data_IF_757413002171
#
_entry.id   IF_757413002171
#
_cell.length_a   1.000
_cell.length_b   1.000
_cell.length_c   1.000
_cell.angle_alpha   90.00
_cell.angle_beta   90.00
_cell.angle_gamma   90.00
#
_symmetry.space_group_name_H-M   'P 1'
#
loop_
_entity.id
_entity.type
_entity.pdbx_description
1 polymer ?
#
# COMPACT_ATOMS: atom_id res chain seq x y z
N UNK A 1 15.71 -73.32 -3.59
CA UNK A 1 14.90 -71.64 -4.42
C UNK A 1 15.75 -70.87 -3.81
N UNK A 2 17.07 -70.01 -4.09
CA UNK A 2 17.51 -68.67 -3.76
C UNK A 2 15.82 -67.80 -3.26
N UNK A 3 16.13 -67.44 -2.22
CA UNK A 3 15.39 -65.84 -2.20
C UNK A 3 16.17 -64.73 -2.48
N UNK A 4 15.77 -64.21 -3.58
CA UNK A 4 16.39 -63.08 -4.01
C UNK A 4 16.12 -62.09 -3.00
N UNK A 5 17.25 -62.15 -2.11
CA UNK A 5 17.38 -60.39 -0.98
C UNK A 5 17.50 -59.63 -2.05
N UNK A 6 16.26 -58.35 -1.68
CA UNK A 6 15.36 -57.55 -2.57
C UNK A 6 16.69 -56.69 -2.01
N UNK A 7 17.57 -55.97 -3.06
CA UNK A 7 18.56 -55.14 -2.93
C UNK A 7 18.55 -54.57 -1.99
N UNK A 8 19.16 -54.38 -0.50
CA UNK A 8 19.63 -53.53 0.83
C UNK A 8 19.19 -52.27 -0.21
N UNK A 9 18.15 -51.23 -0.04
CA UNK A 9 18.66 -50.02 0.06
C UNK A 9 18.38 -49.51 1.25
N UNK A 10 19.96 -49.87 1.89
CA UNK A 10 21.08 -49.90 3.09
C UNK A 10 21.39 -47.86 2.60
N UNK A 11 21.37 -47.54 1.66
CA UNK A 11 22.39 -46.64 0.94
C UNK A 11 21.88 -45.26 0.98
N UNK A 12 20.03 -45.41 0.49
CA UNK A 12 19.34 -43.99 0.48
C UNK A 12 18.68 -43.71 1.78
N UNK A 13 18.52 -44.49 2.89
CA UNK A 13 17.77 -44.61 4.58
C UNK A 13 18.85 -44.12 5.29
N UNK A 14 20.03 -44.19 5.44
CA UNK A 14 20.83 -43.51 6.25
C UNK A 14 21.09 -42.10 6.41
N UNK A 15 21.03 -41.68 5.56
CA UNK A 15 21.04 -40.47 5.94
C UNK A 15 20.05 -39.37 6.54
N UNK A 16 18.85 -40.03 6.67
CA UNK A 16 17.54 -39.26 7.44
C UNK A 16 16.69 -40.06 8.20
N UNK A 17 17.27 -40.78 8.98
CA UNK A 17 16.40 -41.87 9.95
C UNK A 17 15.85 -40.79 10.45
N UNK A 18 14.73 -39.90 10.26
CA UNK A 18 13.76 -39.48 11.20
C UNK A 18 13.30 -40.40 12.49
N UNK A 19 13.43 -39.43 13.75
CA UNK A 19 13.07 -39.90 14.72
C UNK A 19 11.36 -40.28 15.12
N UNK A 20 11.18 -41.88 14.43
CA UNK A 20 10.14 -41.84 14.15
C UNK A 20 9.26 -43.40 14.70
N UNK A 21 8.05 -42.91 14.96
CA UNK A 21 7.35 -44.55 15.53
C UNK A 21 7.15 -45.33 14.42
N UNK A 22 7.34 -46.75 14.85
CA UNK A 22 7.56 -47.77 13.85
C UNK A 22 6.25 -48.89 14.39
N UNK A 23 5.60 -49.36 13.47
CA UNK A 23 4.24 -50.22 13.74
C UNK A 23 5.16 -51.93 14.07
N UNK A 24 5.36 -52.41 15.00
CA UNK A 24 5.74 -53.47 14.57
C UNK A 24 5.00 -54.95 15.61
N UNK A 25 3.94 -54.88 16.20
CA UNK A 25 2.80 -55.91 16.35
C UNK A 25 1.70 -54.95 16.41
N UNK A 26 0.43 -55.82 15.83
CA UNK A 26 -1.10 -55.73 16.58
C UNK A 26 -1.70 -56.41 16.95
N UNK A 27 -3.09 -56.77 17.90
CA UNK A 27 -3.86 -57.85 17.86
C UNK A 27 -4.74 -57.84 18.17
N UNK A 28 -5.49 -58.63 18.13
CA UNK A 28 -6.89 -58.78 18.29
C UNK A 28 -7.62 -59.77 19.23
N UNK A 29 -8.32 -59.67 20.18
CA UNK A 29 -8.15 -60.86 21.08
C UNK A 29 -9.78 -60.42 21.17
N UNK A 30 -10.43 -62.18 21.18
CA UNK A 30 -11.93 -62.44 21.44
C UNK A 30 -12.93 -61.44 20.32
N UNK A 31 -12.77 -60.63 19.31
CA UNK A 31 -13.17 -60.07 18.37
C UNK A 31 -13.71 -61.00 16.90
N UNK A 32 -14.53 -60.96 16.90
CA UNK A 32 -15.06 -61.63 15.14
C UNK A 32 -14.86 -63.10 15.64
N UNK A 33 -13.91 -64.08 14.45
CA UNK A 33 -13.38 -65.38 15.53
C UNK A 33 -12.43 -65.31 15.30
N UNK A 34 -11.59 -64.32 15.40
CA UNK A 34 -10.28 -64.46 16.14
C UNK A 34 -10.48 -64.38 17.86
N UNK A 35 -9.70 -65.58 18.19
CA UNK A 35 -9.30 -65.71 19.75
C UNK A 35 -8.46 -64.80 20.04
N UNK A 36 -7.45 -65.05 20.06
CA UNK A 36 -5.77 -64.48 20.57
C UNK A 36 -4.61 -64.08 19.69
N UNK A 37 -5.25 -63.43 18.39
CA UNK A 37 -4.18 -63.36 17.24
C UNK A 37 -3.57 -62.35 17.32
N UNK A 38 -2.38 -62.19 17.29
CA UNK A 38 -0.66 -61.24 17.03
C UNK A 38 -0.41 -61.53 15.51
N UNK A 39 -0.48 -60.33 15.32
CA UNK A 39 0.34 -60.33 13.70
C UNK A 39 1.33 -59.23 13.95
N UNK A 40 2.34 -59.76 13.29
CA UNK A 40 3.98 -59.01 13.53
C UNK A 40 4.30 -58.81 12.29
N UNK A 41 4.72 -57.16 12.23
CA UNK A 41 5.10 -55.95 11.54
C UNK A 41 6.75 -56.51 10.79
N UNK A 42 7.22 -56.60 9.51
CA UNK A 42 7.99 -56.34 9.11
C UNK A 42 8.63 -55.02 8.78
N UNK A 43 8.83 -54.16 9.42
CA UNK A 43 10.10 -53.01 8.94
C UNK A 43 8.47 -51.97 9.17
N UNK A 44 7.41 -52.15 10.03
CA UNK A 44 6.53 -51.18 9.28
C UNK A 44 5.58 -52.16 9.03
N UNK A 45 5.71 -52.72 8.10
CA UNK A 45 4.87 -53.26 6.63
C UNK A 45 4.05 -54.32 7.37
N UNK A 46 2.60 -54.98 7.16
CA UNK A 46 2.27 -56.26 7.02
C UNK A 46 1.64 -56.82 5.94
N UNK A 47 1.77 -57.75 5.74
CA UNK A 47 0.76 -58.43 4.22
C UNK A 47 0.35 -59.64 5.56
N UNK A 48 -0.64 -59.66 4.81
CA UNK A 48 -1.64 -60.77 5.05
C UNK A 48 -2.10 -61.77 3.67
N UNK A 49 -1.96 -62.93 4.37
CA UNK A 49 -2.33 -64.58 2.57
C UNK A 49 -3.23 -65.08 3.07
N UNK A 50 -3.70 -65.57 2.35
CA UNK A 50 -4.81 -66.78 2.41
C UNK A 50 -5.76 -66.95 1.58
N UNK A 51 -6.63 -67.89 1.49
CA UNK A 51 -7.75 -67.85 0.44
C UNK A 51 -8.84 -66.51 0.92
N UNK A 52 -9.87 -66.49 0.36
CA UNK A 52 -11.12 -65.71 0.13
C UNK A 52 -11.62 -66.04 1.44
N UNK A 53 -12.55 -65.34 2.32
CA UNK A 53 -13.02 -65.58 3.72
C UNK A 53 -12.31 -65.72 4.84
N UNK A 54 -10.60 -66.09 4.86
CA UNK A 54 -9.86 -66.16 5.86
C UNK A 54 -9.64 -64.60 6.70
N UNK A 55 -10.57 -63.68 6.66
CA UNK A 55 -10.55 -62.70 7.55
C UNK A 55 -9.60 -61.46 7.27
N UNK A 56 -8.54 -61.84 6.07
CA UNK A 56 -7.88 -60.52 6.07
C UNK A 56 -8.10 -59.20 6.20
N UNK A 57 -9.53 -58.94 5.23
CA UNK A 57 -9.97 -57.49 5.13
C UNK A 57 -10.54 -57.21 6.86
N UNK A 58 -11.05 -57.87 7.52
CA UNK A 58 -11.48 -57.95 8.99
C UNK A 58 -10.22 -57.22 9.58
N UNK A 59 -9.20 -57.98 9.65
CA UNK A 59 -7.90 -57.50 10.20
C UNK A 59 -7.46 -55.55 9.95
N UNK A 60 -7.84 -55.44 8.67
CA UNK A 60 -7.86 -53.94 7.92
C UNK A 60 -9.23 -53.05 9.47
N UNK A 61 -9.98 -54.05 8.95
CA UNK A 61 -11.65 -52.89 9.25
C UNK A 61 -11.28 -52.80 10.70
N UNK A 62 -10.85 -53.88 11.70
CA UNK A 62 -10.61 -54.16 13.48
C UNK A 62 -9.34 -53.05 13.63
N UNK A 63 -8.28 -53.22 12.81
CA UNK A 63 -6.74 -52.54 13.64
C UNK A 63 -6.82 -51.29 12.42
N UNK A 64 -6.66 -51.14 11.39
CA UNK A 64 -5.92 -49.19 11.30
C UNK A 64 -7.67 -49.10 9.89
N UNK A 65 -7.87 -47.89 9.98
CA UNK A 65 -7.28 -46.71 11.38
C UNK A 65 -8.05 -46.94 12.11
N UNK A 66 -8.84 -47.84 12.75
CA UNK A 66 -9.98 -47.91 13.86
C UNK A 66 -9.79 -47.15 15.44
N UNK A 67 -8.23 -48.26 15.19
CA UNK A 67 -7.59 -48.13 16.53
C UNK A 67 -6.57 -46.60 16.83
N UNK A 68 -6.27 -46.20 15.50
CA UNK A 68 -5.78 -44.41 15.51
C UNK A 68 -7.00 -43.35 15.33
N UNK A 69 -8.48 -44.23 14.84
CA UNK A 69 -9.63 -42.69 14.82
C UNK A 69 -10.77 -42.68 16.37
N UNK A 70 -10.66 -44.09 16.63
CA UNK A 70 -11.06 -44.61 17.91
C UNK A 70 -12.66 -43.96 17.83
N UNK A 71 -13.50 -44.21 16.39
CA UNK A 71 -14.83 -43.81 16.16
C UNK A 71 -15.26 -45.55 15.95
N UNK A 72 -16.40 -45.81 16.26
CA UNK A 72 -16.86 -46.53 16.36
C UNK A 72 -18.04 -46.46 14.89
N UNK A 73 -18.52 -45.52 13.92
CA UNK A 73 -19.19 -45.51 13.06
C UNK A 73 -19.18 -46.08 12.47
N UNK A 74 -20.02 -47.05 11.61
CA UNK A 74 -19.86 -48.11 10.82
C UNK A 74 -19.12 -47.42 9.64
N UNK A 75 -19.71 -46.25 8.68
CA UNK A 75 -19.23 -45.95 7.89
C UNK A 75 -17.38 -45.40 7.98
N UNK A 76 -16.61 -45.42 8.97
CA UNK A 76 -15.29 -45.30 9.29
C UNK A 76 -14.64 -46.99 9.64
N UNK A 77 -15.19 -47.98 9.87
CA UNK A 77 -15.26 -48.94 10.50
C UNK A 77 -14.96 -50.36 9.16
N UNK A 78 -16.08 -50.30 7.88
CA UNK A 78 -15.84 -50.94 6.59
C UNK A 78 -14.88 -50.58 5.52
N UNK A 79 -14.40 -51.49 4.87
CA UNK A 79 -13.41 -51.27 4.02
C UNK A 79 -14.01 -51.04 2.55
N UNK A 80 -15.58 -51.34 2.68
CA UNK A 80 -16.49 -50.70 1.69
C UNK A 80 -17.37 -49.61 1.35
N UNK A 81 -17.37 -49.20 2.54
CA UNK A 81 -18.29 -48.22 2.77
C UNK A 81 -19.56 -48.67 3.24
N UNK A 82 -19.96 -49.88 3.21
CA UNK A 82 -21.29 -50.21 3.88
C UNK A 82 -21.71 -50.30 5.10
N UNK A 83 -22.89 -49.93 5.93
CA UNK A 83 -23.18 -49.89 7.17
C UNK A 83 -23.09 -51.02 7.61
N UNK A 84 -23.59 -52.01 6.42
CA UNK A 84 -24.19 -53.41 7.38
C UNK A 84 -22.72 -54.23 8.76
N UNK A 85 -21.80 -53.54 8.77
CA UNK A 85 -21.13 -54.39 9.64
C UNK A 85 -20.44 -53.26 10.42
N UNK A 86 -21.11 -53.15 11.53
CA UNK A 86 -21.00 -52.41 12.95
C UNK A 86 -20.16 -53.36 13.91
N UNK A 87 -19.65 -52.32 14.81
CA UNK A 87 -18.77 -53.13 15.77
C UNK A 87 -19.09 -53.77 16.40
N UNK A 88 -20.65 -53.83 16.73
CA UNK A 88 -21.78 -54.40 17.30
C UNK A 88 -21.91 -55.65 16.53
N UNK A 89 -21.71 -55.75 15.63
CA UNK A 89 -21.60 -57.26 14.53
C UNK A 89 -20.62 -57.61 14.50
N UNK A 90 -19.14 -57.30 14.73
CA UNK A 90 -18.23 -57.30 15.08
C UNK A 90 -17.82 -58.59 16.35
N UNK A 91 -18.88 -58.20 17.34
CA UNK A 91 -18.77 -58.74 18.62
C UNK A 91 -19.35 -59.48 18.61
N UNK A 92 -21.03 -59.35 18.39
CA UNK A 92 -22.00 -59.96 18.70
C UNK A 92 -22.72 -61.46 17.63
N UNK A 93 -21.76 -60.60 16.28
CA UNK A 93 -22.04 -61.44 15.17
C UNK A 93 -22.29 -63.73 15.08
N UNK A 94 -21.79 -63.61 13.85
CA UNK A 94 -21.69 -65.07 13.73
C UNK A 94 -20.48 -65.90 14.16
N UNK A 95 -21.02 -66.60 15.24
CA UNK A 95 -20.01 -67.23 15.88
C UNK A 95 -19.55 -66.85 17.75
N UNK A 96 -20.10 -65.81 18.01
CA UNK A 96 -20.51 -65.38 19.15
C UNK A 96 -21.60 -66.10 20.45
N UNK A 97 -20.94 -66.59 21.58
CA UNK A 97 -21.73 -67.35 22.60
C UNK A 97 -22.13 -66.91 23.79
N UNK A 98 -23.18 -66.51 24.25
CA UNK A 98 -23.66 -65.89 25.54
C UNK A 98 -24.24 -64.22 25.07
N UNK A 99 -24.95 -63.88 26.62
CA UNK A 99 -25.63 -62.04 26.58
C UNK A 99 -24.34 -61.49 26.47
N UNK A 100 -22.81 -61.32 26.94
CA UNK A 100 -21.80 -60.50 26.98
C UNK A 100 -20.89 -60.98 26.11
N UNK A 101 -20.19 -60.33 25.59
CA UNK A 101 -18.95 -60.35 24.98
C UNK A 101 -18.03 -59.10 25.08
N UNK A 102 -16.86 -59.28 25.82
CA UNK A 102 -15.82 -58.63 25.42
C UNK A 102 -14.31 -58.91 24.69
N UNK A 103 -13.46 -57.84 24.26
CA UNK A 103 -12.36 -58.24 23.34
C UNK A 103 -11.78 -56.68 23.06
N UNK A 104 -10.11 -57.10 22.73
CA UNK A 104 -9.73 -56.36 22.59
C UNK A 104 -8.74 -55.96 20.92
N UNK A 105 -8.63 -54.88 20.78
CA UNK A 105 -7.80 -54.57 19.46
C UNK A 105 -6.26 -53.76 20.05
N UNK A 106 -5.43 -53.98 19.74
CA UNK A 106 -4.48 -52.62 20.27
C UNK A 106 -3.26 -52.75 18.71
N UNK A 107 -2.45 -51.93 19.02
CA UNK A 107 -1.07 -51.65 18.30
C UNK A 107 0.40 -51.10 18.97
N UNK A 108 1.09 -51.94 18.87
CA UNK A 108 2.89 -51.60 19.43
C UNK A 108 3.29 -51.06 18.25
N UNK A 109 3.91 -49.86 18.52
CA UNK A 109 4.69 -49.31 17.92
C UNK A 109 6.45 -49.06 18.66
N UNK A 110 7.49 -49.11 17.77
CA UNK A 110 8.71 -49.03 18.48
C UNK A 110 9.16 -47.58 18.03
N UNK A 111 9.78 -46.92 18.66
CA UNK A 111 10.47 -45.59 18.23
C UNK A 111 12.04 -45.71 17.91
N UNK A 112 12.80 -45.43 17.66
CA UNK A 112 14.33 -45.62 17.18
C UNK A 112 15.04 -45.50 17.94
N UNK A 113 14.50 -44.97 19.65
CA UNK A 113 15.33 -44.98 20.54
C UNK A 113 15.31 -46.09 21.77
N UNK A 114 14.53 -47.03 20.87
CA UNK A 114 14.13 -48.36 21.80
C UNK A 114 12.48 -48.10 22.87
N UNK A 115 12.07 -47.07 22.70
CA UNK A 115 10.97 -46.97 23.54
C UNK A 115 10.05 -47.76 22.81
N UNK A 116 8.87 -47.58 23.60
CA UNK A 116 7.23 -48.31 23.11
C UNK A 116 6.49 -47.79 23.16
N UNK A 117 5.49 -47.91 22.41
CA UNK A 117 4.09 -47.32 22.47
C UNK A 117 3.10 -48.02 22.30
N UNK A 118 2.07 -48.47 22.73
CA UNK A 118 1.18 -49.34 22.92
C UNK A 118 -0.28 -48.68 22.80
N UNK A 119 -1.26 -48.64 21.91
CA UNK A 119 -2.27 -47.93 21.72
C UNK A 119 -3.50 -49.18 21.92
N UNK A 120 -4.94 -49.11 21.89
CA UNK A 120 -5.82 -49.95 21.82
C UNK A 120 -7.17 -49.77 22.27
N UNK A 121 -7.96 -50.52 22.22
CA UNK A 121 -9.15 -50.42 22.56
C UNK A 121 -9.97 -51.84 23.39
N UNK A 122 -10.79 -51.72 24.46
CA UNK A 122 -11.42 -52.54 25.21
C UNK A 122 -12.55 -52.21 24.51
N UNK A 123 -13.44 -53.46 23.94
CA UNK A 123 -15.04 -53.21 23.84
C UNK A 123 -15.68 -54.50 23.88
N UNK A 124 -17.10 -54.25 24.37
CA UNK A 124 -17.67 -54.78 24.89
C UNK A 124 -19.07 -54.29 24.25
N UNK A 125 -19.64 -55.65 24.37
CA UNK A 125 -21.64 -55.35 23.82
C UNK A 125 -21.85 -56.63 24.04
N UNK A 126 -23.25 -56.62 24.04
CA UNK A 126 -24.47 -57.03 24.89
C UNK A 126 -25.36 -57.79 23.93
N UNK A 127 -26.23 -58.92 23.75
CA UNK A 127 -27.22 -59.23 23.23
C UNK A 127 -28.71 -58.16 22.63
N UNK A 128 -28.63 -57.50 24.41
CA UNK A 128 -29.72 -56.34 24.37
C UNK A 128 -29.54 -55.09 23.65
N UNK A 129 -28.85 -54.45 23.61
CA UNK A 129 -28.25 -53.32 22.72
C UNK A 129 -27.54 -53.50 21.56
N UNK A 130 -27.85 -52.55 20.79
CA UNK A 130 -26.49 -52.82 19.47
C UNK A 130 -25.64 -51.61 20.11
N UNK A 131 -25.61 -51.03 21.30
CA UNK A 131 -24.49 -50.13 21.45
C UNK A 131 -23.09 -50.74 21.71
N UNK A 132 -22.04 -50.36 21.40
CA UNK A 132 -20.81 -51.41 22.06
C UNK A 132 -20.36 -50.16 22.79
N UNK A 133 -19.75 -50.70 24.01
CA UNK A 133 -18.94 -49.89 24.79
C UNK A 133 -17.43 -49.96 24.62
N UNK A 134 -16.81 -48.75 24.70
CA UNK A 134 -15.26 -48.81 23.80
C UNK A 134 -14.71 -48.36 25.60
N UNK A 135 -13.45 -48.24 26.03
CA UNK A 135 -12.27 -47.98 26.63
C UNK A 135 -11.08 -48.12 25.93
N UNK A 136 -10.63 -46.97 25.75
CA UNK A 136 -9.63 -46.60 24.85
C UNK A 136 -8.08 -46.53 26.21
N UNK A 137 -7.32 -47.50 25.55
CA UNK A 137 -6.31 -46.95 26.61
C UNK A 137 -4.57 -46.92 25.86
N UNK A 138 -3.44 -46.48 26.24
CA UNK A 138 -2.62 -46.33 25.79
C UNK A 138 -1.19 -46.75 27.01
N UNK A 139 -0.43 -47.39 26.36
CA UNK A 139 0.98 -47.29 27.50
C UNK A 139 2.62 -47.62 26.71
N UNK A 140 3.19 -47.57 27.67
CA UNK A 140 4.47 -47.60 27.28
C UNK A 140 5.38 -49.08 27.40
N UNK A 141 4.19 -49.71 27.76
CA UNK A 141 4.67 -51.28 27.92
C UNK A 141 3.90 -52.39 26.80
N UNK A 142 4.46 -53.09 26.81
CA UNK A 142 4.02 -53.90 25.45
C UNK A 142 3.08 -55.11 26.19
N UNK A 143 1.81 -55.73 25.44
CA UNK A 143 1.04 -56.75 25.73
C UNK A 143 1.41 -58.11 25.13
N UNK A 144 0.91 -58.57 26.24
CA UNK A 144 1.28 -60.88 26.40
C UNK A 144 2.61 -60.94 26.27
N UNK A 145 3.66 -60.10 26.65
CA UNK A 145 5.10 -60.56 27.12
C UNK A 145 5.17 -60.77 28.20
N UNK A 146 6.45 -61.45 29.05
CA UNK A 146 7.06 -61.96 30.53
C UNK A 146 7.20 -59.42 30.72
N UNK A 147 7.01 -59.75 31.85
CA UNK A 147 6.89 -57.83 32.40
C UNK A 147 6.27 -57.07 31.84
N UNK A 148 4.99 -57.65 30.75
CA UNK A 148 4.07 -56.86 29.74
C UNK A 148 3.05 -56.19 30.50
N UNK A 149 1.64 -55.67 29.67
CA UNK A 149 0.59 -56.02 29.89
C UNK A 149 -0.43 -57.14 29.62
N UNK A 150 -0.85 -57.63 30.66
CA UNK A 150 -1.76 -58.75 30.19
C UNK A 150 -3.25 -58.46 29.73
N UNK A 151 -4.18 -58.87 28.44
CA UNK A 151 -5.43 -58.46 28.46
C UNK A 151 -6.29 -59.22 29.05
N UNK A 152 -6.05 -60.78 29.77
CA UNK A 152 -6.62 -61.66 30.29
C UNK A 152 -6.39 -62.35 31.51
N UNK A 153 -7.72 -62.17 32.12
CA UNK A 153 -6.75 -62.82 33.53
C UNK A 153 -6.58 -64.28 33.75
N UNK A 154 -5.92 -64.77 34.61
CA UNK A 154 -5.78 -66.33 34.94
C UNK A 154 -5.93 -67.44 34.00
N UNK A 155 -7.80 -67.45 34.16
CA UNK A 155 -8.54 -68.07 33.66
C UNK A 155 -9.05 -67.45 32.14
N UNK A 156 -8.42 -66.79 31.09
CA UNK A 156 -8.47 -66.85 30.48
C UNK A 156 -9.42 -65.58 29.65
N UNK A 157 -10.65 -65.10 30.76
CA UNK A 157 -11.35 -64.61 30.45
C UNK A 157 -10.83 -62.90 30.24
N UNK A 158 -11.39 -62.09 29.02
CA UNK A 158 -10.98 -60.42 29.00
C UNK A 158 -10.96 -59.71 30.23
N UNK A 159 -10.04 -58.94 30.32
CA UNK A 159 -10.46 -58.06 32.07
C UNK A 159 -11.11 -56.47 31.38
N UNK A 160 -11.75 -56.18 32.63
CA UNK A 160 -12.69 -55.41 32.86
C UNK A 160 -11.99 -53.80 32.71
N UNK A 161 -13.03 -53.03 32.59
CA UNK A 161 -12.15 -51.54 32.20
C UNK A 161 -11.53 -51.56 33.48
N UNK A 162 -12.29 -51.81 35.09
CA UNK A 162 -11.23 -51.80 36.17
C UNK A 162 -10.07 -52.67 36.38
N UNK A 163 -10.25 -53.31 35.91
CA UNK A 163 -9.23 -54.19 36.07
C UNK A 163 -7.55 -54.36 35.06
N UNK A 164 -8.40 -53.46 33.35
CA UNK A 164 -7.41 -53.07 33.20
C UNK A 164 -6.43 -51.80 33.69
N UNK A 165 -7.53 -50.34 33.85
CA UNK A 165 -6.58 -49.91 34.72
C UNK A 165 -5.71 -50.11 35.51
N UNK A 166 -5.79 -51.53 36.40
CA UNK A 166 -5.11 -51.71 37.87
C UNK A 166 -3.95 -52.19 36.91
N UNK A 167 -3.76 -53.10 36.05
CA UNK A 167 -2.99 -53.66 35.14
C UNK A 167 -2.05 -52.77 34.85
N UNK A 168 -2.70 -51.66 34.03
CA UNK A 168 -1.75 -51.06 33.27
C UNK A 168 -1.11 -50.10 34.29
N UNK A 169 -1.19 -49.99 35.22
CA UNK A 169 -0.77 -49.15 36.09
C UNK A 169 0.23 -47.26 35.75
N UNK A 170 1.06 -47.19 36.68
CA UNK A 170 1.46 -45.88 36.18
C UNK A 170 2.24 -45.71 34.87
N UNK A 171 2.01 -47.19 34.39
CA UNK A 171 2.97 -47.43 32.93
C UNK A 171 2.04 -47.04 31.98
N UNK A 172 1.04 -47.04 31.57
CA UNK A 172 -0.38 -46.65 31.03
C UNK A 172 -1.78 -45.81 31.63
N UNK A 173 -2.65 -45.29 30.70
CA UNK A 173 -3.78 -44.63 31.27
C UNK A 173 -4.84 -45.35 30.20
N UNK A 174 -5.91 -45.45 30.92
CA UNK A 174 -7.63 -46.08 30.16
C UNK A 174 -8.11 -44.56 30.29
N UNK A 175 -8.01 -43.76 28.96
CA UNK A 175 -8.54 -42.74 28.71
C UNK A 175 -10.61 -42.55 28.90
N UNK A 176 -10.54 -41.56 28.94
CA UNK A 176 -12.35 -40.42 29.51
C UNK A 176 -13.37 -40.69 28.66
N UNK A 177 -12.70 -40.25 27.62
CA UNK A 177 -13.49 -40.28 25.59
C UNK A 177 -12.80 -40.84 24.84
N UNK A 178 -13.07 -41.25 23.26
CA UNK A 178 -12.20 -41.09 22.39
C UNK A 178 -11.75 -39.88 21.76
N UNK A 179 -12.01 -38.79 22.15
CA UNK A 179 -11.18 -37.81 21.88
C UNK A 179 -10.23 -37.01 22.58
N UNK A 180 -9.71 -37.86 23.88
CA UNK A 180 -8.58 -37.91 24.82
C UNK A 180 -7.70 -38.28 24.56
N UNK A 181 -8.44 -39.81 24.07
CA UNK A 181 -7.34 -40.75 23.41
C UNK A 181 -6.66 -40.84 22.69
N UNK A 182 -7.60 -40.05 21.19
CA UNK A 182 -7.10 -39.69 20.00
C UNK A 182 -6.06 -38.78 19.68
N UNK A 183 -5.82 -37.52 20.59
CA UNK A 183 -5.63 -36.65 21.52
C UNK A 183 -4.09 -36.91 21.44
N UNK A 184 -4.17 -37.85 22.30
CA UNK A 184 -2.65 -38.67 22.96
C UNK A 184 -1.80 -39.44 21.86
N UNK A 185 -2.87 -40.02 21.64
CA UNK A 185 -1.93 -41.09 19.95
C UNK A 185 -1.89 -40.57 18.86
N UNK A 186 -2.32 -39.11 18.49
CA UNK A 186 -1.91 -37.97 17.57
C UNK A 186 -0.53 -37.33 18.25
N UNK A 187 -0.54 -36.71 19.41
CA UNK A 187 1.10 -36.11 20.06
C UNK A 187 1.86 -37.04 20.10
N UNK A 188 1.82 -38.57 20.44
CA UNK A 188 2.91 -39.27 20.56
C UNK A 188 3.38 -39.51 19.16
N UNK A 189 2.44 -40.55 18.46
CA UNK A 189 3.02 -40.68 16.98
C UNK A 189 2.97 -39.83 15.84
N UNK A 190 2.77 -38.45 15.60
CA UNK A 190 2.33 -37.50 15.01
C UNK A 190 2.62 -35.99 15.74
N UNK A 191 3.33 -35.93 16.30
CA UNK A 191 3.76 -34.67 17.42
C UNK A 191 3.78 -33.46 16.25
N UNK A 192 3.77 -33.77 14.94
CA UNK A 192 3.56 -32.24 13.55
C UNK A 192 2.47 -31.93 13.33
N UNK A 193 1.56 -32.99 13.52
CA UNK A 193 0.58 -32.48 12.80
C UNK A 193 -0.82 -32.15 13.82
N UNK A 194 -1.70 -30.93 13.97
CA UNK A 194 -2.27 -30.37 14.83
C UNK A 194 -4.05 -31.45 14.57
N UNK A 195 -4.76 -31.14 15.19
CA UNK A 195 -6.16 -32.30 14.93
C UNK A 195 -6.93 -32.24 13.99
N UNK A 196 -6.91 -30.92 13.43
CA UNK A 196 -7.87 -31.11 11.90
C UNK A 196 -6.56 -31.58 10.89
N UNK A 197 -5.60 -31.40 10.75
CA UNK A 197 -4.54 -32.42 9.67
C UNK A 197 -4.02 -33.68 10.12
N UNK A 198 -4.54 -34.18 11.62
CA UNK A 198 -4.55 -35.62 11.88
C UNK A 198 -5.86 -36.21 11.21
N UNK A 199 -7.33 -35.32 11.34
CA UNK A 199 -8.78 -36.05 10.84
C UNK A 199 -8.18 -36.44 9.39
N UNK A 200 -7.76 -34.86 8.46
CA UNK A 200 -7.17 -35.56 7.42
C UNK A 200 -6.44 -36.56 6.99
N UNK A 201 -5.54 -36.83 7.68
CA UNK A 201 -4.62 -38.11 7.60
C UNK A 201 -5.64 -39.42 7.59
N UNK A 202 -6.52 -39.44 8.58
CA UNK A 202 -7.00 -40.20 9.09
C UNK A 202 -8.19 -40.57 7.90
N UNK A 203 -8.87 -39.81 7.34
CA UNK A 203 -9.56 -39.84 5.93
C UNK A 203 -8.64 -40.16 4.85
N UNK A 204 -7.90 -39.90 4.67
CA UNK A 204 -6.97 -40.41 3.42
C UNK A 204 -6.32 -42.26 3.64
N UNK A 205 -6.27 -42.38 5.10
CA UNK A 205 -5.93 -43.99 5.23
C UNK A 205 -7.15 -44.84 4.73
N UNK A 206 -8.52 -44.02 5.53
CA UNK A 206 -9.69 -44.87 4.94
C UNK A 206 -10.05 -44.66 3.42
N UNK A 207 -9.85 -43.46 2.77
CA UNK A 207 -9.92 -43.89 1.59
C UNK A 207 -8.91 -45.13 0.89
N UNK A 208 -7.56 -45.07 0.86
CA UNK A 208 -6.81 -45.82 1.00
C UNK A 208 -6.69 -47.04 0.85
N UNK A 209 -7.40 -47.39 1.82
CA UNK A 209 -8.18 -48.58 2.45
C UNK A 209 -8.94 -49.73 1.63
N UNK A 210 -9.61 -48.59 0.67
CA UNK A 210 -10.75 -49.51 -0.30
C UNK A 210 -10.17 -49.98 -1.26
N UNK A 211 -10.92 -51.24 -1.47
CA UNK A 211 -10.35 -51.95 -2.40
C UNK A 211 -10.60 -51.72 -3.72
N UNK A 212 -9.74 -52.05 -4.77
CA UNK A 212 -10.11 -51.58 -6.08
C UNK A 212 -9.88 -50.15 -6.17
N UNK A 213 -8.72 -49.10 -5.76
CA UNK A 213 -8.32 -47.89 -5.84
C UNK A 213 -8.61 -47.13 -7.31
N UNK A 214 -8.01 -48.43 -8.18
CA UNK A 214 -7.71 -47.98 -9.51
C UNK A 214 -9.35 -47.88 -10.64
N UNK A 215 -10.12 -48.25 -9.74
CA UNK A 215 -11.52 -48.61 -10.32
C UNK A 215 -12.18 -47.21 -10.08
N UNK A 216 -12.44 -46.44 -8.86
CA UNK A 216 -12.91 -45.29 -8.33
C UNK A 216 -11.82 -44.23 -8.07
N UNK A 217 -10.52 -44.18 -8.51
CA UNK A 217 -9.91 -42.88 -8.25
C UNK A 217 -10.58 -41.79 -9.05
N UNK A 218 -11.51 -40.83 -8.62
CA UNK A 218 -11.46 -39.70 -9.30
C UNK A 218 -10.62 -38.86 -9.54
N UNK A 219 -9.47 -38.13 -10.35
CA UNK A 219 -8.79 -37.71 -9.89
C UNK A 219 -8.89 -36.50 -9.19
N UNK A 220 -10.16 -35.78 -9.52
CA UNK A 220 -10.49 -34.35 -8.77
C UNK A 220 -10.24 -34.93 -6.77
N UNK A 221 -11.06 -35.55 -6.44
CA UNK A 221 -11.00 -36.08 -5.25
C UNK A 221 -9.87 -36.38 -4.73
N UNK A 222 -8.79 -37.24 -5.66
CA UNK A 222 -7.35 -37.59 -4.92
C UNK A 222 -7.05 -35.74 -4.89
N UNK A 223 -6.60 -35.23 -5.66
CA UNK A 223 -6.25 -34.17 -5.52
C UNK A 223 -6.57 -32.89 -4.65
N UNK A 224 -7.86 -33.18 -4.33
CA UNK A 224 -8.61 -32.05 -3.33
C UNK A 224 -8.21 -32.75 -2.12
N UNK A 225 -8.24 -33.71 -1.65
CA UNK A 225 -7.63 -34.61 -0.42
C UNK A 225 -6.21 -34.44 -0.24
N UNK A 226 -5.57 -34.71 -1.11
CA UNK A 226 -4.07 -34.69 -1.37
C UNK A 226 -3.80 -32.96 -0.65
N UNK A 227 -4.25 -32.01 -1.36
CA UNK A 227 -4.19 -30.75 -1.41
C UNK A 227 -4.75 -30.32 0.14
N UNK A 228 -5.85 -31.01 0.49
CA UNK A 228 -6.08 -30.46 1.88
C UNK A 228 -5.32 -31.23 2.78
N UNK A 229 -4.77 -32.27 2.72
CA UNK A 229 -4.08 -32.65 3.52
C UNK A 229 -2.16 -31.98 3.34
N UNK A 230 -1.66 -31.03 2.56
CA UNK A 230 -0.48 -30.39 2.51
C UNK A 230 -0.29 -29.46 3.46
N UNK A 231 0.44 -28.83 4.08
CA UNK A 231 1.15 -27.92 5.42
C UNK A 231 0.00 -26.57 4.71
N UNK A 232 -0.78 -26.35 5.72
CA UNK A 232 -1.29 -25.08 5.69
C UNK A 232 0.28 -23.91 5.03
N UNK A 233 -0.24 -22.70 4.62
CA UNK A 233 0.55 -21.66 5.06
C UNK A 233 1.35 -21.42 6.75
N UNK A 234 2.34 -21.37 6.41
CA UNK A 234 2.79 -20.66 8.32
C UNK A 234 2.63 -19.39 8.48
N UNK A 235 2.12 -19.28 9.52
CA UNK A 235 1.68 -18.18 9.98
C UNK A 235 2.73 -17.18 9.80
N UNK A 236 3.83 -17.14 9.26
CA UNK A 236 5.14 -16.14 9.25
C UNK A 236 4.88 -16.07 7.85
N UNK A 237 4.40 -16.51 6.87
CA UNK A 237 4.42 -16.77 5.56
C UNK A 237 3.21 -15.60 5.23
N UNK A 238 2.08 -15.92 6.02
CA UNK A 238 0.80 -14.69 5.61
C UNK A 238 0.97 -13.60 6.33
N UNK A 239 1.42 -13.60 7.55
CA UNK A 239 2.42 -12.32 8.19
C UNK A 239 3.14 -11.13 7.40
N UNK A 240 3.89 -11.98 6.76
CA UNK A 240 5.07 -11.12 5.59
C UNK A 240 4.02 -10.82 4.11
N UNK A 241 3.30 -11.73 3.86
CA UNK A 241 1.87 -11.27 2.44
C UNK A 241 0.91 -9.92 3.56
N UNK A 242 0.62 -9.98 4.35
CA UNK A 242 0.12 -9.08 5.09
C UNK A 242 0.46 -7.46 5.21
N UNK A 243 1.95 -7.72 6.13
CA UNK A 243 2.88 -6.51 5.81
C UNK A 243 3.02 -6.27 4.59
N UNK A 244 3.42 -6.98 3.67
CA UNK A 244 3.35 -6.15 2.31
C UNK A 244 2.71 -5.43 1.70
N UNK A 245 0.92 -6.25 1.50
CA UNK A 245 0.08 -5.41 1.58
C UNK A 245 -0.06 -3.99 2.62
N UNK A 246 0.01 -3.96 3.63
CA UNK A 246 0.11 -2.62 3.98
C UNK A 246 0.85 -1.76 3.78
N UNK A 247 2.59 -2.22 3.36
CA UNK A 247 3.46 -1.23 3.18
C UNK A 247 2.94 -0.39 1.49
N UNK A 248 2.32 -1.92 0.51
CA UNK A 248 1.73 -0.99 -0.56
C UNK A 248 0.20 0.14 -0.18
N UNK A 249 -0.77 -0.45 0.29
CA UNK A 249 -1.67 0.58 0.56
C UNK A 249 -0.91 1.87 0.94
N UNK A 250 -0.02 1.55 1.89
CA UNK A 250 0.77 3.28 2.55
C UNK A 250 1.16 3.95 1.65
N UNK A 251 2.03 3.08 0.68
CA UNK A 251 2.32 3.93 -0.71
C UNK A 251 1.62 4.53 -1.49
N UNK A 252 0.52 4.12 -2.07
CA UNK A 252 -0.19 4.14 -2.60
C UNK A 252 -1.14 5.89 -2.08
N UNK A 253 -1.11 5.62 -0.75
CA UNK A 253 -2.26 6.82 0.07
C UNK A 253 -0.70 8.54 -0.33
N UNK A 254 0.75 8.23 0.00
CA UNK A 254 1.34 8.55 -0.12
C UNK A 254 1.60 9.47 -1.91
N UNK A 255 1.24 8.27 -2.36
CA UNK A 255 1.82 8.66 -4.00
C UNK A 255 0.20 9.52 -4.52
N UNK A 256 -1.05 9.28 -3.71
CA UNK A 256 -2.05 10.42 -4.17
C UNK A 256 -1.71 11.77 -3.18
N UNK A 257 -1.17 11.39 -1.98
CA UNK A 257 -1.07 13.35 -1.45
C UNK A 257 -0.24 13.63 -2.28
N UNK A 258 1.25 12.74 -2.92
CA UNK A 258 2.07 13.85 -3.58
C UNK A 258 1.32 14.60 -4.97
N UNK A 259 0.53 13.70 -5.68
CA UNK A 259 0.20 14.16 -6.60
C UNK A 259 -0.96 15.58 -6.32
N UNK A 260 -1.41 15.72 -5.45
CA UNK A 260 -2.66 16.51 -4.95
C UNK A 260 -1.45 17.75 -4.58
N UNK A 261 -0.05 17.65 -3.84
CA UNK A 261 0.92 18.75 -3.64
C UNK A 261 1.24 19.02 -4.72
N UNK A 262 1.54 18.30 -5.97
CA UNK A 262 1.72 18.45 -7.62
C UNK A 262 1.08 19.71 -7.76
N UNK A 263 -0.49 19.06 -7.85
CA UNK A 263 -1.54 20.31 -8.27
C UNK A 263 -1.60 21.46 -7.73
N UNK A 264 -1.15 21.35 -6.02
CA UNK A 264 -1.41 22.57 -5.49
C UNK A 264 -0.31 23.44 -6.37
N UNK A 265 1.01 23.18 -6.62
CA UNK A 265 2.25 23.56 -6.71
C UNK A 265 2.03 24.38 -8.09
N UNK A 266 1.54 23.81 -9.11
CA UNK A 266 1.74 23.79 -10.48
C UNK A 266 0.12 25.36 -10.62
N UNK A 267 -0.84 25.12 -9.42
CA UNK A 267 -2.12 26.38 -9.55
C UNK A 267 -0.94 27.47 -8.57
N UNK A 268 -0.43 27.20 -7.45
CA UNK A 268 0.88 28.27 -6.84
C UNK A 268 1.08 28.85 -7.91
N UNK A 269 1.75 28.48 -9.15
CA UNK A 269 2.91 28.10 -10.23
C UNK A 269 2.41 29.37 -10.96
N UNK A 270 1.18 28.96 -11.56
CA UNK A 270 0.25 29.77 -12.32
C UNK A 270 0.11 31.02 -12.37
N UNK A 271 -0.65 31.15 -10.96
CA UNK A 271 -1.05 32.44 -10.12
C UNK A 271 -0.14 33.46 -10.53
N UNK A 272 1.17 32.82 -9.37
CA UNK A 272 2.30 33.94 -9.27
C UNK A 272 3.05 34.33 -11.04
N UNK A 273 2.97 33.44 -11.68
CA UNK A 273 3.87 33.94 -13.50
C UNK A 273 2.05 35.00 -13.50
N UNK A 274 1.07 35.03 -13.25
CA UNK A 274 -0.08 35.59 -13.81
C UNK A 274 0.34 37.08 -12.92
N UNK A 275 0.57 37.32 -11.54
CA UNK A 275 0.71 38.39 -11.16
C UNK A 275 1.93 39.17 -11.29
N UNK A 276 3.11 38.14 -11.51
CA UNK A 276 4.34 38.45 -12.02
C UNK A 276 4.34 39.42 -13.69
N UNK A 277 3.58 38.66 -14.32
CA UNK A 277 3.23 39.13 -15.41
C UNK A 277 2.91 40.40 -15.09
N UNK A 278 1.97 40.91 -14.11
CA UNK A 278 0.36 42.28 -14.28
C UNK A 278 1.74 43.23 -13.78
N UNK A 279 3.00 42.83 -12.55
CA UNK A 279 3.35 43.66 -12.19
C UNK A 279 4.78 44.30 -13.27
N UNK A 280 4.83 43.13 -13.92
CA UNK A 280 6.02 43.51 -14.94
C UNK A 280 5.54 44.40 -16.59
N UNK A 281 4.43 44.32 -16.77
CA UNK A 281 3.51 45.10 -18.12
C UNK A 281 2.92 46.91 -17.10
N UNK A 282 2.75 46.82 -15.87
CA UNK A 282 2.67 47.93 -15.41
C UNK A 282 3.84 49.02 -14.61
N UNK A 283 4.72 48.20 -14.79
CA UNK A 283 6.22 48.61 -14.64
C UNK A 283 6.90 49.17 -16.17
N UNK A 284 6.45 48.11 -16.82
CA UNK A 284 6.53 48.71 -18.62
C UNK A 284 5.95 49.74 -19.33
N UNK A 285 4.41 50.01 -18.77
CA UNK A 285 3.90 50.81 -18.73
C UNK A 285 4.30 52.70 -18.46
N UNK A 286 4.58 52.21 -16.91
CA UNK A 286 5.22 53.77 -16.58
C UNK A 286 6.38 53.99 -17.74
N UNK A 287 7.03 53.30 -17.68
CA UNK A 287 8.66 53.08 -18.40
C UNK A 287 7.68 54.21 -20.00
N UNK A 288 7.36 53.38 -20.64
CA UNK A 288 6.69 53.79 -21.87
C UNK A 288 6.11 55.39 -21.85
N UNK A 289 5.41 55.50 -20.87
CA UNK A 289 4.09 56.69 -20.39
C UNK A 289 5.44 57.85 -20.20
N UNK A 290 6.26 57.40 -19.31
CA UNK A 290 7.69 58.59 -19.14
C UNK A 290 8.73 59.12 -20.14
N UNK A 291 8.55 57.57 -21.31
CA UNK A 291 9.33 58.22 -22.13
C UNK A 291 9.00 58.66 -23.63
N UNK A 292 7.97 59.02 -22.95
CA UNK A 292 6.61 59.60 -24.18
C UNK A 292 6.10 60.81 -23.77
N UNK A 293 6.21 60.94 -22.90
CA UNK A 293 6.87 62.47 -21.95
C UNK A 293 7.66 63.50 -21.76
N UNK A 294 8.62 62.45 -21.87
CA UNK A 294 10.25 62.74 -22.14
C UNK A 294 10.17 63.65 -23.50
N UNK A 295 9.90 62.68 -24.46
CA UNK A 295 10.18 63.04 -26.03
C UNK A 295 9.21 64.39 -26.30
N UNK A 296 7.82 64.14 -25.79
CA UNK A 296 7.20 65.67 -25.91
C UNK A 296 7.54 66.82 -25.16
N UNK A 297 8.18 66.75 -24.28
CA UNK A 297 8.66 67.89 -23.81
C UNK A 297 10.07 68.11 -24.22
N UNK A 298 10.61 67.03 -24.72
CA UNK A 298 12.26 67.65 -25.75
C UNK A 298 11.67 68.09 -27.20
N UNK A 299 10.39 67.65 -27.79
CA UNK A 299 10.03 68.24 -28.34
C UNK A 299 9.52 70.10 -28.35
N UNK A 300 9.22 70.09 -27.11
CA UNK A 300 8.42 71.31 -26.82
C UNK A 300 9.40 72.66 -26.23
N UNK A 301 10.57 71.65 -25.91
CA UNK A 301 11.94 72.58 -25.51
C UNK A 301 12.78 72.75 -26.97
N UNK A 302 12.76 72.39 -27.62
CA UNK A 302 13.49 72.05 -29.31
C UNK A 302 12.50 73.42 -29.85
N UNK A 303 11.06 73.38 -29.64
CA UNK A 303 10.32 74.74 -30.21
C UNK A 303 10.29 76.16 -29.60
N UNK A 304 10.40 75.61 -28.45
CA UNK A 304 10.99 77.43 -27.39
C UNK A 304 11.99 77.88 -27.52
N UNK A 305 13.21 76.81 -28.23
CA UNK A 305 14.18 77.13 -28.37
C UNK A 305 14.57 78.08 -29.56
N UNK A 306 14.08 77.13 -30.99
CA UNK A 306 13.55 77.78 -32.12
C UNK A 306 12.64 79.15 -32.15
N UNK A 307 12.00 79.28 -31.27
CA UNK A 307 10.82 80.39 -31.27
C UNK A 307 11.83 81.58 -30.52
N UNK A 308 12.65 81.38 -29.35
CA UNK A 308 13.60 82.39 -28.86
C UNK A 308 14.92 82.92 -29.74
N UNK A 309 15.12 81.94 -30.76
CA UNK A 309 15.96 82.13 -31.65
C UNK A 309 15.46 83.32 -32.56
N UNK A 310 14.25 82.83 -32.87
CA UNK A 310 13.92 83.78 -34.09
C UNK A 310 13.33 84.76 -33.37
N UNK A 311 12.76 85.14 -32.47
CA UNK A 311 12.54 86.54 -31.49
C UNK A 311 13.74 87.69 -31.25
N UNK A 312 15.13 86.48 -30.74
CA UNK A 312 16.84 86.88 -30.83
C UNK A 312 17.19 87.89 -32.15
N UNK A 313 16.79 87.44 -32.93
CA UNK A 313 16.97 87.67 -34.31
C UNK A 313 16.16 88.93 -35.11
N UNK A 314 14.76 89.30 -34.74
CA UNK A 314 13.48 89.99 -34.77
C UNK A 314 14.25 91.13 -34.11
N UNK A 315 14.75 90.99 -32.62
CA UNK A 315 15.04 91.90 -31.60
C UNK A 315 16.48 92.42 -31.94
N UNK A 316 17.26 92.18 -32.97
CA UNK A 316 18.69 92.43 -33.41
C UNK A 316 18.22 93.21 -34.59
N UNK A 317 17.64 92.54 -35.26
CA UNK A 317 16.69 93.39 -36.55
C UNK A 317 16.08 95.05 -36.37
N UNK A 318 15.27 94.87 -35.30
CA UNK A 318 14.64 96.23 -34.69
C UNK A 318 15.41 97.08 -33.92
N UNK A 319 16.76 96.54 -33.29
CA UNK A 319 17.64 97.16 -33.00
C UNK A 319 18.45 97.69 -33.51
N UNK A 320 18.73 97.26 -35.16
CA UNK A 320 19.49 98.16 -35.81
C UNK A 320 18.76 98.99 -36.37
N UNK A 321 17.36 98.99 -36.72
CA UNK A 321 16.22 100.03 -37.04
C UNK A 321 16.17 100.95 -36.25
N UNK A 322 16.24 100.95 -34.84
CA UNK A 322 16.40 101.84 -34.09
C UNK A 322 17.01 102.47 -33.90
N UNK A 323 18.64 102.16 -34.39
CA UNK A 323 19.41 102.93 -34.35
C UNK A 323 19.52 103.81 -35.61
N UNK A 324 19.22 103.19 -36.79
CA UNK A 324 18.69 103.92 -38.31
C UNK A 324 18.28 105.25 -37.64
N UNK A 325 16.81 104.86 -37.59
CA UNK A 325 16.12 105.96 -36.91
C UNK A 325 16.48 106.91 -36.18
N UNK A 326 17.56 106.43 -35.03
CA UNK A 326 17.77 107.82 -34.04
C UNK A 326 18.87 108.14 -34.83
N UNK A 327 20.04 107.66 -35.85
CA UNK A 327 20.65 108.28 -36.52
C UNK A 327 20.02 109.27 -37.65
N UNK A 328 19.14 109.01 -38.20
CA UNK A 328 18.42 109.74 -39.06
C UNK A 328 17.27 111.30 -38.13
N UNK A 329 16.76 110.91 -36.96
CA UNK A 329 16.58 111.73 -35.84
C UNK A 329 17.53 113.37 -35.75
N UNK A 330 18.62 112.60 -35.53
CA UNK A 330 20.17 113.15 -35.27
C UNK A 330 20.84 114.08 -36.25
N UNK A 331 20.52 113.64 -37.45
CA UNK A 331 21.07 114.17 -38.84
C UNK A 331 19.85 115.50 -39.33
N UNK A 332 18.85 114.92 -38.78
CA UNK A 332 17.43 115.92 -39.21
C UNK A 332 17.69 116.99 -38.21
N UNK A 333 17.98 116.99 -37.00
CA UNK A 333 17.99 117.80 -36.09
C UNK A 333 19.09 119.16 -36.25
N UNK A 334 20.19 118.38 -36.87
CA UNK A 334 21.66 118.98 -37.63
C UNK A 334 21.21 119.72 -38.34
N UNK A 335 20.22 118.99 -39.49
CA UNK A 335 19.70 119.92 -40.43
C UNK A 335 18.82 120.96 -40.07
N UNK A 336 18.09 120.83 -39.11
CA UNK A 336 16.98 122.22 -38.77
C UNK A 336 18.09 122.82 -38.22
N UNK A 337 18.86 122.50 -37.29
CA UNK A 337 19.67 123.81 -37.17
C UNK A 337 20.66 124.42 -37.65
N UNK A 338 21.02 123.64 -38.85
CA UNK A 338 21.64 124.43 -39.92
C UNK A 338 20.83 125.38 -40.70
N UNK A 339 19.67 125.09 -40.74
CA UNK A 339 18.81 125.63 -41.67
C UNK A 339 18.24 126.76 -40.81
N UNK A 340 18.29 127.01 -39.05
CA UNK A 340 18.20 127.86 -38.60
C UNK A 340 19.46 128.64 -38.56
N UNK A 341 20.61 128.09 -38.75
CA UNK A 341 21.75 129.32 -38.90
C UNK A 341 21.99 129.37 -40.17
N UNK A 342 21.38 129.02 -41.36
CA UNK A 342 21.64 129.93 -42.63
C UNK A 342 21.51 131.47 -42.44
N UNK A 343 22.32 132.21 -43.46
CA UNK A 343 22.14 133.33 -44.09
C UNK A 343 20.43 133.69 -44.37
N UNK A 344 19.80 132.56 -44.98
CA UNK A 344 18.43 132.92 -45.39
C UNK A 344 17.89 133.17 -44.20
N UNK A 345 17.93 132.09 -43.95
CA UNK A 345 17.05 131.89 -42.54
C UNK A 345 17.20 133.49 -41.46
N UNK A 346 18.25 133.40 -40.95
CA UNK A 346 18.89 134.87 -40.42
C UNK A 346 18.35 135.94 -41.41
N UNK A 347 18.45 136.56 -42.48
CA UNK A 347 18.08 137.32 -43.28
C UNK A 347 16.74 137.57 -43.02
N UNK A 348 15.51 136.41 -43.03
CA UNK A 348 14.50 136.41 -42.67
C UNK A 348 13.86 136.78 -41.38
N UNK A 349 14.55 136.53 -40.43
CA UNK A 349 14.03 137.12 -39.00
C UNK A 349 15.20 138.56 -39.11
N UNK A 350 16.01 139.10 -40.09
CA UNK A 350 16.10 140.25 -39.68
C UNK A 350 15.82 141.01 -41.08
N UNK A 351 15.01 140.68 -41.75
CA UNK A 351 14.33 141.48 -42.40
C UNK A 351 12.87 141.30 -42.04
N UNK A 352 12.07 140.66 -40.95
CA UNK A 352 11.49 140.92 -39.85
C UNK A 352 11.36 141.65 -38.69
N UNK A 353 12.43 141.76 -38.31
CA UNK A 353 13.10 142.62 -37.28
C UNK A 353 13.06 144.29 -38.28
N UNK A 354 13.37 144.43 -39.34
CA UNK A 354 13.68 145.71 -39.86
C UNK A 354 11.89 145.71 -40.30
N UNK A 355 11.20 144.76 -40.79
CA UNK A 355 9.47 145.32 -41.01
C UNK A 355 9.13 145.67 -39.79
N UNK A 356 9.45 145.40 -38.58
CA UNK A 356 9.19 145.90 -37.56
C UNK A 356 9.86 147.36 -37.18
N UNK A 357 10.95 147.42 -37.33
CA UNK A 357 11.73 148.92 -36.96
C UNK A 357 11.02 149.77 -37.89
N UNK A 358 11.20 149.25 -39.06
CA UNK A 358 10.46 150.36 -40.37
C UNK A 358 8.51 150.69 -39.97
N UNK A 359 8.08 149.64 -39.15
CA UNK A 359 6.66 150.29 -38.19
C UNK A 359 6.89 150.95 -37.50
N UNK A 360 7.65 150.89 -36.59
CA UNK A 360 8.01 151.79 -35.44
C UNK A 360 8.71 153.28 -36.53
N UNK A 361 9.43 153.25 -37.19
CA UNK A 361 10.07 154.38 -37.67
C UNK A 361 8.73 155.23 -38.56
N UNK A 362 7.71 154.39 -39.15
CA UNK A 362 6.58 155.16 -39.80
C UNK A 362 5.79 155.46 -38.72
N UNK A 363 5.46 154.86 -37.56
CA UNK A 363 4.54 155.45 -36.44
C UNK A 363 5.14 157.14 -35.83
N UNK A 364 6.38 157.12 -35.76
CA UNK A 364 7.17 157.89 -35.26
C UNK A 364 7.60 158.76 -36.72
N UNK A 365 7.55 158.97 -37.68
CA UNK A 365 7.34 159.75 -38.48
C UNK A 365 5.53 160.67 -39.16
N UNK A 366 4.86 159.73 -38.54
CA UNK A 366 3.30 160.15 -38.24
C UNK A 366 3.44 161.47 -37.54
N UNK A 367 4.18 161.12 -36.55
CA UNK A 367 4.30 161.73 -35.14
C UNK A 367 4.83 162.85 -35.18
N UNK A 368 6.12 163.15 -35.87
CA UNK A 368 6.74 164.68 -36.21
C UNK A 368 6.24 165.45 -37.59
N UNK A 369 5.24 164.80 -38.23
CA UNK A 369 4.76 165.57 -39.54
C UNK A 369 3.39 166.36 -38.42
N UNK A 370 2.85 165.78 -37.24
CA UNK A 370 2.12 165.73 -36.78
C UNK A 370 2.49 167.57 -36.30
N UNK A 371 3.69 167.07 -35.65
CA UNK A 371 4.84 168.36 -34.82
C UNK A 371 4.88 169.93 -36.11
N UNK A 372 5.33 169.27 -37.03
CA UNK A 372 5.40 170.06 -38.04
C UNK A 372 4.43 171.20 -38.38
N UNK A 373 2.95 170.05 -38.38
CA UNK A 373 1.47 170.76 -38.96
C UNK A 373 1.40 172.04 -37.81
N UNK A 374 2.02 172.01 -36.08
CA UNK A 374 1.59 173.03 -35.21
C UNK A 374 2.71 174.06 -35.40
N UNK A 375 3.88 173.92 -35.68
CA UNK A 375 4.67 174.69 -36.01
C UNK A 375 4.63 176.19 -36.72
N UNK A 376 4.31 175.51 -38.30
CA UNK A 376 3.94 177.09 -39.18
C UNK A 376 2.75 177.86 -38.81
N UNK A 377 1.70 177.01 -38.22
CA UNK A 377 0.92 177.94 -37.22
C UNK A 377 0.75 178.98 -36.22
N UNK A 378 2.22 178.86 -35.89
CA UNK A 378 2.75 180.49 -34.74
C UNK A 378 3.83 181.37 -35.54
N UNK A 379 3.79 181.36 -36.67
CA UNK A 379 4.73 182.39 -37.32
C UNK A 379 4.18 183.40 -38.86
#
# INVERSE_FOLDING_TARGET
MTVTDLTSTRTLAAQGMDRRWTPVRAGILNVWRYYDEVFEFHRGRLLLRGPNGSGKSKVLELLLPYVLDASLKPSRLSTFGGTERTMHWNLMGDGASGATRVGYVWLEFQHADGRWFTCGARLQATTHTKNVGAAYFTTGSRIGVPGGVRLTGDGGQPLTKAQLADELGDAGTVHDSADAYRAVVRRTLYPALNEQRYDSLLTALRQLRTPKLSERLDPGLLSDLLSSALPPLGESEIHEIAEGFERLDRRREELRLLDRDVEEADRLAARQRDYARRVLRAAAAAVVSAGTSLDALAAEAKAKREALKQADEELAATAVRLSEEEAQELALAAQIDGLKESEAYRAGHDLHRLRTQARAAHEAAAGLRDQAGAATRAA
#
